data_IF_630816605686
#
_entry.id   IF_630816605686
#
_cell.length_a   1.000
_cell.length_b   1.000
_cell.length_c   1.000
_cell.angle_alpha   90.00
_cell.angle_beta   90.00
_cell.angle_gamma   90.00
#
_symmetry.space_group_name_H-M   'P 1'
#
loop_
_entity.id
_entity.type
_entity.pdbx_description
1 polymer ?
#
# COMPACT_ATOMS: atom_id res chain seq x y z
N UNK A 1 22.92 -3.87 11.45
CA UNK A 1 22.34 -5.20 11.05
C UNK A 1 21.56 -4.68 9.97
N UNK A 2 21.27 -5.86 8.59
CA UNK A 2 20.34 -5.32 7.50
C UNK A 2 18.88 -6.10 8.22
N UNK A 3 17.68 -5.83 8.16
CA UNK A 3 16.65 -6.48 8.32
C UNK A 3 16.48 -7.57 7.79
N UNK A 4 17.37 -8.58 6.45
CA UNK A 4 17.12 -9.51 5.49
C UNK A 4 17.95 -10.47 6.66
N UNK A 5 19.04 -10.21 7.31
CA UNK A 5 19.85 -11.18 8.33
C UNK A 5 18.87 -11.46 9.76
N UNK A 6 17.87 -10.68 10.36
CA UNK A 6 17.17 -10.45 11.14
C UNK A 6 16.18 -11.59 10.29
N UNK A 7 15.19 -11.36 9.46
CA UNK A 7 14.50 -12.63 8.64
C UNK A 7 15.05 -13.81 8.64
N UNK A 8 16.32 -14.23 8.17
CA UNK A 8 16.74 -15.25 8.54
C UNK A 8 17.25 -16.21 9.60
N UNK A 9 17.35 -14.98 10.86
CA UNK A 9 17.36 -15.73 12.31
C UNK A 9 15.67 -15.97 12.31
N UNK A 10 15.30 -15.05 12.41
CA UNK A 10 13.60 -15.51 12.36
C UNK A 10 12.93 -16.44 12.35
N UNK A 11 13.59 -16.79 10.74
CA UNK A 11 12.89 -17.81 9.96
C UNK A 11 13.66 -19.36 10.95
N UNK A 12 14.61 -19.44 11.21
CA UNK A 12 15.69 -20.65 11.39
C UNK A 12 14.95 -20.67 13.04
N UNK A 13 15.11 -19.67 13.67
CA UNK A 13 14.22 -19.80 15.06
C UNK A 13 12.48 -20.50 15.11
N UNK A 14 12.01 -19.94 14.17
CA UNK A 14 10.92 -20.67 13.69
C UNK A 14 11.41 -22.06 13.19
N UNK A 15 11.98 -22.36 12.08
CA UNK A 15 12.29 -23.71 11.72
C UNK A 15 12.89 -24.72 13.18
N UNK A 16 13.49 -23.78 14.38
CA UNK A 16 14.28 -24.97 15.32
C UNK A 16 12.57 -25.77 16.28
N UNK A 17 11.44 -24.74 16.01
CA UNK A 17 10.42 -25.09 17.08
C UNK A 17 10.12 -26.08 16.10
N UNK A 18 9.91 -26.29 14.69
CA UNK A 18 9.33 -26.69 14.15
C UNK A 18 9.42 -28.49 13.92
N UNK A 19 10.44 -28.93 14.49
CA UNK A 19 10.53 -30.44 14.58
C UNK A 19 9.49 -31.54 15.53
N UNK A 20 8.42 -30.61 16.14
CA UNK A 20 7.77 -31.34 17.26
C UNK A 20 6.16 -31.24 16.74
N UNK A 21 6.36 -30.80 15.66
CA UNK A 21 4.34 -30.37 15.19
C UNK A 21 3.95 -30.62 13.99
N UNK A 22 3.00 -30.90 13.24
CA UNK A 22 2.46 -31.36 12.11
C UNK A 22 2.68 -30.38 11.24
N UNK A 23 3.55 -30.49 9.93
CA UNK A 23 3.71 -29.81 8.64
C UNK A 23 2.54 -29.04 7.87
N UNK A 24 1.29 -29.19 8.64
CA UNK A 24 -0.37 -28.47 7.81
C UNK A 24 0.06 -27.10 8.66
N UNK A 25 0.99 -26.15 9.80
CA UNK A 25 0.49 -25.59 10.44
C UNK A 25 1.45 -24.20 10.44
N UNK A 26 2.42 -24.34 9.45
CA UNK A 26 3.41 -23.86 9.65
C UNK A 26 4.01 -22.60 8.10
N UNK A 27 2.81 -22.00 8.00
CA UNK A 27 2.71 -21.38 6.90
C UNK A 27 3.20 -19.59 7.70
N UNK A 28 3.93 -19.38 7.26
CA UNK A 28 4.22 -17.55 6.97
C UNK A 28 3.98 -16.39 6.11
N UNK A 29 3.51 -15.33 6.69
CA UNK A 29 3.32 -14.13 5.54
C UNK A 29 4.29 -13.08 5.65
N UNK A 30 4.79 -12.81 4.95
CA UNK A 30 5.61 -11.44 4.73
C UNK A 30 5.39 -10.64 4.12
N UNK A 31 5.21 -9.70 5.02
CA UNK A 31 4.05 -8.37 4.23
C UNK A 31 5.40 -7.22 3.77
N UNK A 32 5.38 -6.60 2.97
CA UNK A 32 6.26 -5.78 2.11
C UNK A 32 5.51 -4.81 1.70
N UNK A 33 6.23 -3.13 1.68
CA UNK A 33 5.73 -2.30 0.83
C UNK A 33 5.39 -2.63 -0.72
N UNK A 34 6.56 -2.69 -1.20
CA UNK A 34 6.55 -2.45 -2.80
C UNK A 34 6.54 -3.72 -3.33
N UNK A 35 6.09 -4.03 -4.91
CA UNK A 35 6.23 -4.80 -5.66
C UNK A 35 7.54 -5.46 -5.95
N UNK A 36 8.31 -4.30 -6.20
CA UNK A 36 9.76 -4.97 -6.28
C UNK A 36 10.34 -5.25 -5.06
N UNK A 37 9.85 -4.79 -4.19
CA UNK A 37 10.92 -5.52 -2.28
C UNK A 37 10.31 -7.12 -2.40
N UNK A 38 8.98 -7.27 -2.99
CA UNK A 38 8.51 -8.71 -2.84
C UNK A 38 9.55 -9.52 -3.35
N UNK A 39 9.44 -9.14 -4.61
CA UNK A 39 10.33 -10.02 -5.92
C UNK A 39 12.03 -10.35 -5.49
N UNK A 40 12.56 -9.17 -4.89
CA UNK A 40 13.57 -9.00 -4.19
C UNK A 40 13.43 -10.02 -2.69
N UNK A 41 12.52 -9.79 -2.29
CA UNK A 41 13.06 -11.10 -0.96
C UNK A 41 12.33 -12.22 -1.45
N UNK A 42 12.03 -12.75 -2.15
CA UNK A 42 11.75 -14.14 -2.49
C UNK A 42 12.88 -14.70 -2.81
N UNK A 43 13.18 -14.18 -4.11
CA UNK A 43 14.82 -14.19 -4.71
C UNK A 43 16.05 -14.65 -3.78
N UNK A 44 15.54 -13.41 -2.69
CA UNK A 44 17.46 -13.94 -1.45
C UNK A 44 16.95 -14.85 -0.74
N UNK A 45 15.69 -15.09 -0.23
CA UNK A 45 15.35 -15.97 0.37
C UNK A 45 15.56 -17.14 0.02
N UNK A 46 15.03 -17.29 -1.76
CA UNK A 46 15.06 -18.69 -2.42
C UNK A 46 16.88 -18.80 -2.53
N UNK A 47 17.68 -18.21 -2.59
CA UNK A 47 18.80 -18.19 -2.49
C UNK A 47 19.31 -18.91 -1.34
N UNK A 48 18.85 -18.41 -0.13
CA UNK A 48 19.45 -19.08 1.18
C UNK A 48 18.51 -20.08 1.50
N UNK A 49 18.47 -20.61 0.14
CA UNK A 49 17.04 -22.18 0.38
C UNK A 49 16.31 -22.36 0.99
N UNK A 50 15.49 -21.36 1.10
CA UNK A 50 13.86 -21.54 1.64
C UNK A 50 12.56 -21.19 0.56
N UNK A 51 12.23 -22.30 0.52
CA UNK A 51 10.96 -22.27 0.00
C UNK A 51 10.03 -21.35 -0.12
N UNK A 52 9.63 -20.79 -1.00
CA UNK A 52 9.17 -18.91 -0.66
C UNK A 52 8.42 -18.82 -2.40
N UNK A 53 7.47 -18.40 -2.00
CA UNK A 53 6.78 -17.93 -3.26
C UNK A 53 6.08 -16.47 -2.88
N UNK A 54 6.45 -15.23 -3.51
CA UNK A 54 5.69 -13.70 -3.72
C UNK A 54 4.41 -13.53 -4.16
N UNK A 55 3.43 -12.78 -4.00
CA UNK A 55 1.82 -12.05 -4.39
C UNK A 55 2.32 -10.62 -4.16
N UNK A 56 1.82 -10.14 -5.97
CA UNK A 56 2.12 -8.57 -5.44
C UNK A 56 1.38 -8.36 -6.80
N UNK A 57 1.06 -6.74 -7.28
CA UNK A 57 -0.03 -6.52 -8.04
C UNK A 57 0.43 -6.49 -9.54
N UNK A 58 1.28 -7.14 -10.53
CA UNK A 58 2.36 -7.08 -11.36
C UNK A 58 1.98 -8.80 -11.40
N UNK A 59 1.88 -9.46 -10.67
CA UNK A 59 1.11 -10.95 -11.03
C UNK A 59 -0.28 -11.33 -11.44
N UNK A 60 0.10 -12.19 -12.59
CA UNK A 60 -1.65 -12.31 -13.20
C UNK A 60 -2.41 -13.26 -12.06
N UNK A 61 -3.56 -13.24 -12.66
CA UNK A 61 -4.55 -13.76 -11.51
C UNK A 61 -3.83 -15.72 -11.26
N UNK A 62 -4.02 -15.86 -12.29
CA UNK A 62 -3.46 -17.07 -12.49
C UNK A 62 -2.23 -17.72 -11.60
N UNK A 63 -1.02 -16.69 -11.74
CA UNK A 63 -0.18 -17.03 -11.29
C UNK A 63 -0.53 -16.67 -9.85
N UNK A 64 -1.05 -15.72 -9.26
CA UNK A 64 -1.77 -15.76 -7.30
C UNK A 64 -2.21 -16.87 -7.07
N UNK A 65 -3.49 -17.62 -7.83
CA UNK A 65 -3.86 -18.91 -7.40
C UNK A 65 -2.98 -20.12 -7.72
N UNK A 66 -1.38 -19.99 -8.34
CA UNK A 66 -1.02 -20.62 -7.97
C UNK A 66 0.25 -20.81 -7.41
N UNK A 67 0.44 -19.66 -6.48
CA UNK A 67 1.25 -19.80 -5.39
C UNK A 67 0.39 -19.75 -4.25
N UNK A 68 -0.65 -19.05 -4.14
CA UNK A 68 -1.32 -19.47 -3.50
C UNK A 68 -1.57 -21.20 -2.97
N UNK A 69 -1.60 -22.10 -4.48
CA UNK A 69 -2.04 -23.20 -4.16
C UNK A 69 -0.81 -24.05 -3.31
N UNK A 70 0.46 -23.12 -3.58
CA UNK A 70 1.80 -24.07 -3.25
C UNK A 70 2.28 -23.53 -1.66
N UNK A 71 1.34 -22.44 -1.37
CA UNK A 71 1.77 -21.86 0.01
C UNK A 71 0.52 -22.90 0.60
N UNK A 72 -0.61 -23.26 0.13
CA UNK A 72 -1.71 -23.75 1.39
C UNK A 72 -1.09 -25.53 1.45
N UNK A 73 -0.45 -25.92 0.65
CA UNK A 73 0.09 -27.21 0.25
C UNK A 73 1.19 -27.03 1.28
N UNK A 74 1.89 -26.46 1.48
CA UNK A 74 3.29 -26.08 2.70
C UNK A 74 4.48 -26.31 1.69
N UNK A 75 4.07 -26.38 0.10
CA UNK A 75 5.47 -26.47 -0.63
C UNK A 75 6.31 -25.42 -0.63
N UNK A 76 5.64 -24.55 -0.55
CA UNK A 76 6.37 -23.09 -0.15
C UNK A 76 5.87 -22.18 0.59
N UNK A 77 6.13 -23.00 2.32
CA UNK A 77 5.89 -22.01 3.61
C UNK A 77 6.30 -20.87 3.70
N UNK A 78 6.52 -20.16 2.95
CA UNK A 78 6.95 -18.19 3.19
C UNK A 78 6.02 -18.03 1.95
N UNK A 79 5.06 -16.94 2.60
CA UNK A 79 4.22 -15.88 1.36
C UNK A 79 4.97 -14.65 1.23
N UNK A 80 5.87 -14.12 0.40
CA UNK A 80 5.70 -12.78 0.35
C UNK A 80 4.53 -11.41 -0.52
N UNK A 81 4.02 -10.80 0.17
CA UNK A 81 2.95 -10.32 -0.29
C UNK A 81 3.12 -8.69 0.29
N UNK A 82 2.48 -7.80 -0.90
CA UNK A 82 2.14 -6.45 -0.60
C UNK A 82 0.41 -6.59 -0.05
N UNK A 83 0.65 -5.27 0.60
CA UNK A 83 -0.71 -5.71 1.29
C UNK A 83 -2.09 -5.39 -0.13
N UNK A 84 -2.09 -4.81 -1.27
CA UNK A 84 -2.86 -4.80 -1.68
C UNK A 84 -3.18 -6.06 -2.48
N UNK A 85 -2.20 -6.47 -2.65
CA UNK A 85 -2.10 -8.17 -3.63
C UNK A 85 -2.66 -8.83 -2.80
N UNK A 86 -3.03 -8.87 -1.21
CA UNK A 86 -3.60 -9.67 -0.34
C UNK A 86 -5.12 -9.55 -0.21
N UNK A 87 -5.34 -8.44 -0.64
CA UNK A 87 -6.86 -8.11 -0.70
C UNK A 87 -7.58 -8.92 -2.12
N UNK A 88 -8.94 -9.67 -1.70
CA UNK A 88 -9.69 -10.26 -2.40
C UNK A 88 -9.14 -11.40 -2.65
N UNK A 89 -7.98 -11.88 -1.79
CA UNK A 89 -7.60 -13.59 -1.59
C UNK A 89 -7.59 -14.11 -0.47
N UNK A 90 -8.04 -15.13 -0.69
CA UNK A 90 -8.48 -15.99 0.59
C UNK A 90 -6.80 -16.77 0.93
N UNK A 91 -6.25 -15.72 1.26
CA UNK A 91 -5.30 -16.48 1.99
C UNK A 91 -5.68 -17.39 3.70
N UNK A 92 -4.98 -18.41 3.60
CA UNK A 92 -5.34 -19.51 5.06
C UNK A 92 -4.83 -18.61 6.15
N UNK A 93 -5.31 -18.87 7.03
CA UNK A 93 -4.39 -18.79 8.39
C UNK A 93 -3.54 -18.96 8.14
N UNK A 94 -2.24 -18.20 9.27
CA UNK A 94 -0.69 -18.23 9.10
C UNK A 94 -0.58 -18.31 10.49
N UNK A 95 0.68 -19.86 10.79
CA UNK A 95 1.24 -19.10 12.05
C UNK A 95 1.98 -17.76 13.13
N UNK A 96 2.90 -17.17 11.75
CA UNK A 96 3.68 -16.34 11.98
C UNK A 96 3.29 -15.02 10.79
N UNK A 97 2.86 -14.10 11.03
CA UNK A 97 3.20 -12.63 10.22
C UNK A 97 4.44 -12.11 10.51
N UNK A 98 5.13 -11.60 9.40
CA UNK A 98 6.17 -10.64 9.33
C UNK A 98 5.89 -9.42 8.66
N UNK A 99 5.72 -8.36 9.54
CA UNK A 99 5.79 -7.09 8.63
C UNK A 99 7.20 -6.85 8.14
N UNK A 100 7.71 -7.16 7.54
CA UNK A 100 9.11 -6.70 7.34
C UNK A 100 9.31 -5.01 6.91
N UNK A 101 7.69 -4.53 6.22
CA UNK A 101 7.96 -3.26 5.91
C UNK A 101 6.42 -3.22 6.86
N UNK A 102 6.58 -2.24 7.66
CA UNK A 102 5.47 -1.47 8.79
C UNK A 102 4.35 -0.64 7.49
N UNK A 103 3.05 -1.32 7.40
CA UNK A 103 2.11 -0.22 6.82
C UNK A 103 2.40 1.48 7.09
N UNK A 104 1.55 2.24 6.68
CA UNK A 104 1.27 3.77 6.75
C UNK A 104 0.50 4.02 8.02
N UNK A 105 -0.47 3.28 8.00
CA UNK A 105 -1.66 3.05 9.13
C UNK A 105 -2.16 2.21 9.57
N UNK A 106 -2.11 1.92 11.16
CA UNK A 106 -2.67 1.13 12.66
C UNK A 106 -3.75 0.13 12.55
N UNK A 107 -4.30 0.53 11.35
CA UNK A 107 -6.10 -0.15 10.42
C UNK A 107 -5.35 -1.41 9.78
N UNK A 108 -4.43 -1.33 8.71
CA UNK A 108 -3.87 -1.93 7.87
C UNK A 108 -3.02 -2.80 8.99
N UNK A 109 -2.59 -2.55 9.76
CA UNK A 109 -1.31 -3.46 10.34
C UNK A 109 -2.38 -4.71 10.95
N UNK A 110 -3.74 -3.91 11.98
CA UNK A 110 -4.21 -5.01 12.18
C UNK A 110 -4.75 -6.25 11.76
N UNK A 111 -5.60 -5.57 10.33
CA UNK A 111 -5.65 -6.61 9.39
C UNK A 111 -4.58 -7.38 8.66
N UNK A 112 -2.99 -6.96 8.93
CA UNK A 112 -1.99 -7.87 8.59
C UNK A 112 -1.80 -8.97 9.48
N UNK A 113 -1.81 -8.52 11.01
CA UNK A 113 -1.52 -9.58 11.86
C UNK A 113 -3.07 -10.11 12.33
N UNK A 114 -4.09 -9.76 12.13
CA UNK A 114 -5.62 -10.83 11.82
C UNK A 114 -5.63 -11.82 11.09
N UNK A 115 -4.08 -12.33 10.22
CA UNK A 115 -3.84 -12.95 9.61
C UNK A 115 -3.71 -14.56 10.27
N UNK A 116 -3.24 -14.05 11.53
CA UNK A 116 -2.50 -14.92 12.27
C UNK A 116 -3.31 -15.02 13.58
N UNK A 117 -3.58 -16.37 14.57
CA UNK A 117 -4.02 -16.32 16.12
C UNK A 117 -5.30 -16.79 16.17
N UNK A 118 -5.95 -17.73 14.96
CA UNK A 118 -7.23 -18.29 15.45
C UNK A 118 -7.52 -19.76 15.76
N UNK A 119 -8.94 -20.11 16.20
CA UNK A 119 -9.57 -21.65 16.34
C UNK A 119 -8.18 -21.83 17.74
N UNK A 120 -7.74 -21.72 19.10
CA UNK A 120 -7.16 -22.77 19.82
C UNK A 120 -5.65 -22.60 19.81
N UNK A 121 -5.16 -21.56 18.42
CA UNK A 121 -3.79 -21.65 18.20
C UNK A 121 -3.18 -20.16 18.40
N UNK A 122 -2.28 -20.23 19.17
CA UNK A 122 -1.44 -19.16 19.73
C UNK A 122 -0.78 -18.56 18.11
N UNK A 123 -0.78 -17.19 17.60
CA UNK A 123 -0.05 -16.78 16.76
C UNK A 123 0.75 -15.74 16.96
N UNK A 124 1.85 -15.27 16.15
CA UNK A 124 3.22 -14.45 16.55
C UNK A 124 2.99 -13.39 15.14
N UNK A 125 3.20 -12.31 15.63
CA UNK A 125 3.24 -11.48 14.73
C UNK A 125 4.17 -10.70 15.02
N UNK A 126 5.46 -10.39 13.98
CA UNK A 126 6.80 -9.65 14.12
C UNK A 126 6.93 -8.47 13.33
N UNK A 127 7.29 -7.61 13.61
CA UNK A 127 7.25 -6.35 13.04
C UNK A 127 8.89 -5.31 13.06
N UNK A 128 9.17 -5.45 11.81
CA UNK A 128 10.52 -4.21 11.98
C UNK A 128 9.82 -2.85 11.76
N UNK A 129 10.60 -2.17 12.97
CA UNK A 129 10.60 -0.58 12.98
C UNK A 129 11.35 -0.26 12.61
N UNK A 130 11.82 1.36 11.58
CA UNK A 130 12.58 2.40 12.05
C UNK A 130 12.05 3.37 12.19
N UNK A 131 12.82 4.49 11.97
CA UNK A 131 12.61 5.72 11.86
C UNK A 131 11.80 6.12 10.53
N UNK A 132 11.90 5.93 9.48
CA UNK A 132 10.62 6.42 8.74
C UNK A 132 9.06 5.92 9.10
N UNK A 133 9.10 4.94 10.23
CA UNK A 133 7.61 4.38 10.68
C UNK A 133 7.37 5.53 11.83
N UNK A 134 7.82 6.54 12.61
CA UNK A 134 7.73 7.18 13.89
C UNK A 134 6.29 7.88 13.70
N UNK A 135 5.54 7.92 12.64
CA UNK A 135 4.36 8.40 12.49
C UNK A 135 3.27 7.37 12.61
N UNK A 136 3.41 6.35 13.08
CA UNK A 136 2.73 4.87 13.35
C UNK A 136 3.54 4.65 14.78
N UNK A 137 4.18 5.30 15.57
CA UNK A 137 4.23 4.59 16.80
C UNK A 137 3.49 5.08 17.67
N UNK A 138 2.56 6.13 17.81
CA UNK A 138 1.70 6.36 18.89
C UNK A 138 0.76 5.59 19.32
N UNK A 139 -0.04 5.25 17.92
CA UNK A 139 -1.01 4.19 17.45
C UNK A 139 -1.23 3.14 17.92
N UNK A 140 0.57 2.22 17.75
CA UNK A 140 1.48 1.01 17.49
C UNK A 140 1.42 0.74 19.50
N UNK A 141 1.70 2.06 20.69
CA UNK A 141 1.88 1.75 21.68
C UNK A 141 0.29 1.68 22.37
N UNK A 142 -0.72 2.70 21.83
CA UNK A 142 -2.21 2.37 22.10
C UNK A 142 -2.87 0.75 22.30
N UNK A 143 -2.42 0.32 20.77
CA UNK A 143 -2.84 -1.02 20.08
C UNK A 143 -2.10 -1.80 21.21
N UNK A 144 -0.66 -1.82 21.60
CA UNK A 144 -0.17 -2.71 22.00
C UNK A 144 -0.69 -3.19 23.50
N UNK A 145 -0.60 -1.66 24.17
CA UNK A 145 -1.48 -1.50 25.84
C UNK A 145 -2.69 -1.84 25.46
N UNK A 146 -3.33 -1.75 24.88
CA UNK A 146 -5.02 -2.10 24.48
C UNK A 146 -4.91 -3.87 24.56
N UNK A 147 -3.98 -4.40 23.84
CA UNK A 147 -4.10 -5.93 23.56
C UNK A 147 -3.11 -6.74 24.29
N UNK A 148 -2.81 -5.60 25.80
CA UNK A 148 -1.70 -6.40 26.99
C UNK A 148 -0.37 -7.29 26.83
N UNK A 149 -0.28 -6.62 25.26
CA UNK A 149 1.25 -6.81 24.68
C UNK A 149 2.31 -5.77 26.04
N UNK A 150 3.59 -6.66 25.67
CA UNK A 150 4.56 -5.88 26.16
C UNK A 150 5.02 -4.94 25.43
N UNK A 151 5.50 -3.50 25.98
CA UNK A 151 5.30 -2.49 24.86
C UNK A 151 6.96 -2.41 25.37
N UNK A 152 7.94 -2.20 23.73
CA UNK A 152 9.33 -2.51 24.14
C UNK A 152 9.31 -0.34 24.73
N UNK A 153 10.17 -0.20 25.64
CA UNK A 153 10.64 1.10 25.62
C UNK A 153 10.74 2.34 24.88
N UNK A 154 11.86 1.76 24.14
CA UNK A 154 11.90 2.76 23.18
C UNK A 154 10.93 3.13 22.20
N UNK A 155 9.89 2.13 21.86
CA UNK A 155 8.66 2.50 21.53
C UNK A 155 7.87 3.69 21.79
N UNK A 156 7.66 3.03 23.29
CA UNK A 156 7.47 4.07 24.18
C UNK A 156 8.05 6.02 24.16
N UNK A 157 9.51 5.69 24.17
CA UNK A 157 9.91 7.05 24.07
C UNK A 157 9.88 7.53 22.14
N UNK A 158 10.00 6.82 21.68
CA UNK A 158 9.51 7.50 20.11
C UNK A 158 7.93 7.71 19.91
N UNK A 159 7.30 7.41 20.47
CA UNK A 159 6.04 7.80 20.18
C UNK A 159 5.97 9.32 20.97
N UNK A 160 6.73 9.38 22.50
CA UNK A 160 6.37 10.47 23.03
C UNK A 160 7.38 12.05 22.21
N UNK A 161 8.52 11.40 21.43
CA UNK A 161 9.01 12.20 20.69
C UNK A 161 8.47 12.98 19.44
N UNK A 162 7.42 12.20 18.95
CA UNK A 162 6.64 12.63 17.91
C UNK A 162 5.75 13.59 18.07
N UNK A 163 5.33 14.42 19.55
CA UNK A 163 4.75 15.87 19.62
C UNK A 163 5.79 16.63 19.54
N UNK A 164 7.04 16.47 19.51
CA UNK A 164 7.94 17.79 19.41
C UNK A 164 8.21 17.88 17.95
N UNK A 165 7.68 17.04 16.92
CA UNK A 165 7.97 17.28 15.30
C UNK A 165 7.06 18.46 14.76
N UNK A 166 6.42 18.41 15.04
CA UNK A 166 5.09 19.13 14.79
C UNK A 166 5.10 20.60 14.56
N UNK A 167 5.99 20.93 15.32
CA UNK A 167 6.01 22.66 15.58
C UNK A 167 7.08 23.39 15.84
N UNK A 168 8.05 24.04 15.15
CA UNK A 168 9.37 24.24 15.41
C UNK A 168 9.68 24.89 14.49
N UNK A 169 9.16 25.89 13.37
CA UNK A 169 9.95 26.89 12.87
C UNK A 169 9.34 28.01 13.05
N UNK A 170 9.57 28.68 13.99
CA UNK A 170 9.02 30.11 14.19
C UNK A 170 9.18 30.62 15.91
N UNK A 171 9.97 30.37 16.76
CA UNK A 171 10.60 31.02 17.67
C UNK A 171 11.78 31.33 17.96
N UNK A 172 11.87 32.82 17.04
CA UNK A 172 13.31 33.35 16.73
C UNK A 172 12.52 34.50 17.75
N UNK A 173 12.89 34.74 18.58
CA UNK A 173 12.86 35.97 19.72
C UNK A 173 14.35 36.53 19.85
N UNK A 174 15.17 37.03 18.87
CA UNK A 174 16.21 38.04 18.87
C UNK A 174 16.09 39.46 19.06
N UNK A 175 15.08 40.11 20.39
CA UNK A 175 15.50 41.72 20.72
C UNK A 175 16.81 42.22 20.24
N UNK A 176 16.47 43.57 19.79
CA UNK A 176 17.87 44.08 20.26
C UNK A 176 18.65 45.04 18.84
N UNK A 177 18.22 46.11 18.88
CA UNK A 177 19.21 47.13 17.97
C UNK A 177 18.78 48.10 17.07
N UNK A 178 18.31 49.35 17.02
CA UNK A 178 18.06 50.25 16.76
C UNK A 178 19.04 50.81 16.14
N UNK A 179 18.58 52.52 15.25
CA UNK A 179 19.24 53.38 14.93
C UNK A 179 19.86 53.51 13.18
N UNK A 180 18.71 54.34 12.74
CA UNK A 180 19.01 55.54 11.50
C UNK A 180 19.98 55.03 10.23
N UNK A 181 19.68 55.79 9.08
CA UNK A 181 20.44 56.37 7.92
C UNK A 181 20.37 55.64 7.18
N UNK A 182 19.75 55.59 6.28
CA UNK A 182 19.91 57.08 5.10
C UNK A 182 19.93 56.53 3.56
N UNK A 183 19.50 57.01 2.67
CA UNK A 183 20.03 57.00 1.51
C UNK A 183 19.47 56.06 0.48
N UNK A 184 18.63 56.61 -0.34
CA UNK A 184 18.37 56.62 -1.64
C UNK A 184 18.30 55.19 -2.53
N UNK A 185 17.49 55.09 -3.15
CA UNK A 185 17.61 54.52 -4.92
C UNK A 185 16.62 53.35 -5.16
N UNK A 186 15.82 53.90 -6.02
CA UNK A 186 15.24 53.43 -7.28
C UNK A 186 13.81 51.89 -6.85
N UNK A 187 12.71 52.70 -7.68
CA UNK A 187 11.76 51.53 -7.74
C UNK A 187 10.42 52.08 -7.72
N UNK A 188 10.27 53.49 -7.81
CA UNK A 188 8.39 53.96 -7.89
C UNK A 188 8.06 53.06 -9.85
N UNK A 189 7.03 52.59 -9.73
CA UNK A 189 5.89 52.28 -10.79
C UNK A 189 4.80 51.72 -10.45
N UNK A 190 3.77 52.16 -9.76
CA UNK A 190 2.96 50.88 -9.11
C UNK A 190 1.73 52.00 -8.97
N UNK A 191 1.09 52.99 -9.48
CA UNK A 191 -0.65 53.61 -9.01
C UNK A 191 -1.55 53.04 -9.74
N UNK A 192 -2.23 52.19 -9.29
CA UNK A 192 -3.34 51.19 -9.64
C UNK A 192 -4.41 52.15 -8.87
N UNK A 193 -5.40 52.79 -9.78
CA UNK A 193 -6.55 53.45 -9.60
C UNK A 193 -7.43 53.18 -11.02
N UNK A 194 -8.45 52.46 -10.76
CA UNK A 194 -9.98 52.44 -11.32
C UNK A 194 -10.50 53.86 -11.11
N UNK A 195 -11.34 54.68 -12.07
CA UNK A 195 -12.02 54.08 -12.97
C UNK A 195 -12.95 55.41 -13.77
N UNK A 196 -13.39 54.75 -14.88
CA UNK A 196 -15.18 55.57 -15.71
C UNK A 196 -15.03 54.56 -16.96
N UNK A 197 -16.28 54.41 -17.15
CA UNK A 197 -17.01 54.15 -18.45
C UNK A 197 -17.28 55.61 -19.43
N UNK A 198 -18.24 55.54 -20.66
CA UNK A 198 -18.99 54.60 -21.42
C UNK A 198 -18.78 55.23 -22.56
N UNK A 199 -19.36 55.08 -23.79
CA UNK A 199 -20.19 53.66 -24.59
C UNK A 199 -20.07 53.87 -25.85
N UNK A 200 -20.50 52.97 -26.48
CA UNK A 200 -21.55 52.64 -28.20
C UNK A 200 -21.44 51.20 -28.66
N UNK A 201 -22.97 50.74 -28.48
CA UNK A 201 -23.61 50.25 -29.88
C UNK A 201 -22.70 50.11 -31.74
N UNK A 202 -23.53 48.64 -31.95
CA UNK A 202 -24.30 48.49 -32.96
C UNK A 202 -23.14 47.53 -34.08
N UNK A 203 -23.47 46.44 -34.71
CA UNK A 203 -23.16 45.64 -35.57
C UNK A 203 -23.15 46.01 -36.87
N UNK A 204 -23.54 45.45 -37.99
CA UNK A 204 -23.29 43.79 -38.37
C UNK A 204 -22.43 43.59 -39.22
N UNK A 205 -22.26 41.76 -39.76
CA UNK A 205 -22.38 41.31 -41.27
C UNK A 205 -20.51 40.93 -41.90
N UNK A 206 -20.65 40.03 -41.92
CA UNK A 206 -20.04 38.75 -43.15
C UNK A 206 -19.12 39.21 -43.75
N UNK A 207 -18.11 38.38 -44.33
CA UNK A 207 -17.44 37.90 -45.24
C UNK A 207 -16.31 37.23 -44.79
N UNK A 208 -15.92 35.98 -45.43
CA UNK A 208 -15.74 35.29 -46.75
C UNK A 208 -14.16 34.94 -46.45
N UNK A 209 -14.05 33.60 -46.90
CA UNK A 209 -13.20 32.77 -47.72
C UNK A 209 -12.69 31.26 -47.37
N UNK A 210 -12.81 30.29 -48.42
CA UNK A 210 -12.17 29.84 -48.76
C UNK A 210 -11.93 28.25 -47.91
N UNK A 211 -12.02 27.23 -47.93
CA UNK A 211 -11.61 26.05 -49.87
C UNK A 211 -12.57 24.95 -49.17
N UNK A 212 -13.09 24.45 -50.20
CA UNK A 212 -13.15 23.61 -51.48
C UNK A 212 -12.10 22.21 -50.82
N UNK A 213 -12.52 20.96 -50.77
CA UNK A 213 -13.25 20.11 -52.10
C UNK A 213 -13.63 18.82 -51.20
N UNK A 214 -14.82 18.12 -51.15
CA UNK A 214 -14.66 16.76 -51.97
C UNK A 214 -13.67 15.47 -52.09
N UNK A 215 -14.21 14.44 -51.04
CA UNK A 215 -15.59 13.96 -51.56
C UNK A 215 -14.74 11.93 -51.55
N UNK A 216 -16.00 11.44 -51.30
CA UNK A 216 -16.04 9.66 -51.69
C UNK A 216 -16.15 8.74 -50.78
N UNK A 217 -17.74 8.54 -50.34
CA UNK A 217 -18.56 7.82 -50.24
C UNK A 217 -17.82 5.84 -50.77
N UNK A 218 -17.86 5.30 -49.58
CA UNK A 218 -18.46 3.87 -49.60
C UNK A 218 -19.24 3.11 -48.98
N UNK A 219 -20.15 2.71 -49.00
CA UNK A 219 -21.45 1.93 -48.62
C UNK A 219 -20.88 0.44 -48.19
N UNK A 220 -21.16 -0.18 -47.61
CA UNK A 220 -20.48 -1.53 -47.48
C UNK A 220 -21.88 -2.24 -46.46
N UNK A 221 -22.74 -2.97 -47.10
CA UNK A 221 -23.47 -3.93 -45.88
C UNK A 221 -22.95 -5.34 -45.55
N UNK A 222 -22.90 -5.91 -44.16
CA UNK A 222 -23.14 -7.00 -44.21
C UNK A 222 -24.33 -7.39 -42.62
N UNK A 223 -25.33 -7.71 -43.28
CA UNK A 223 -25.73 -8.77 -42.41
C UNK A 223 -25.57 -10.02 -41.97
N UNK A 224 -26.19 -10.58 -40.70
CA UNK A 224 -26.51 -11.67 -40.20
C UNK A 224 -25.78 -12.39 -38.63
N UNK A 225 -26.90 -12.06 -38.22
CA UNK A 225 -27.84 -13.69 -38.16
C UNK A 225 -27.33 -14.63 -37.42
N UNK A 226 -27.63 -15.17 -35.96
CA UNK A 226 -27.21 -16.06 -35.82
C UNK A 226 -28.38 -15.95 -34.24
N UNK A 227 -29.84 -17.09 -34.59
CA UNK A 227 -30.50 -17.17 -33.49
C UNK A 227 -30.21 -18.20 -32.96
N UNK A 228 -30.81 -18.86 -31.56
CA UNK A 228 -32.09 -19.94 -31.71
C UNK A 228 -30.90 -21.34 -30.59
N UNK A 229 -32.10 -21.24 -29.41
CA UNK A 229 -31.92 -22.38 -28.84
C UNK A 229 -31.08 -22.67 -27.08
N UNK A 230 -31.72 -22.47 -26.07
CA UNK A 230 -32.83 -23.21 -25.68
C UNK A 230 -32.52 -24.57 -25.10
N UNK A 231 -32.13 -24.93 -23.96
CA UNK A 231 -31.89 -25.89 -23.02
C UNK A 231 -31.61 -25.94 -21.89
N UNK A 232 -32.52 -26.08 -20.92
CA UNK A 232 -33.60 -26.21 -19.46
C UNK A 232 -32.52 -28.24 -19.47
N UNK A 233 -31.79 -28.00 -17.98
CA UNK A 233 -31.51 -29.14 -17.28
C UNK A 233 -31.17 -28.45 -15.61
N UNK A 234 -32.01 -28.68 -15.03
CA UNK A 234 -32.08 -28.36 -13.31
C UNK A 234 -31.32 -30.01 -12.48
N UNK A 235 -30.53 -29.89 -11.82
CA UNK A 235 -29.52 -30.92 -11.18
C UNK A 235 -30.28 -30.09 -9.76
N UNK A 236 -30.39 -31.11 -8.76
CA UNK A 236 -30.66 -30.38 -7.21
C UNK A 236 -29.52 -30.11 -6.32
N UNK A 237 -30.19 -28.51 -5.96
CA UNK A 237 -29.24 -27.94 -4.46
C UNK A 237 -28.97 -28.55 -3.89
N UNK A 238 -28.10 -28.94 -3.27
CA UNK A 238 -27.65 -29.81 -1.72
C UNK A 238 -27.88 -28.69 -0.05
N UNK A 239 -28.94 -28.17 -0.06
CA UNK A 239 -28.64 -27.10 0.64
C UNK A 239 -30.37 -27.51 1.81
N UNK A 240 -30.08 -28.28 2.28
CA UNK A 240 -31.85 -28.82 3.07
C UNK A 240 -30.82 -29.65 3.64
N UNK A 241 -30.82 -29.65 5.26
CA UNK A 241 -30.71 -30.55 6.31
C UNK A 241 -29.59 -30.13 7.44
#
# INVERSE_FOLDING_TARGET
MDKRSFLLDLLNASNLLQRSRPEEDQLILVFVETKKGADQLEDYLYSQGYPVTSIHGDRTQREREEALRRFRSGQTPILVATAVAARGLDIPHVRHVINFDLPSDVEEYVHRIGRTGRMGNLGVATSFFNDTNRGLARELVELLVEAKQDVPNWLTSTAADGRLGGGGRRAGSRSGGGRFGGGGGFGARDYRTQPRQPPRSAGPSSIGSGFGYDGGSYGGNYGGSYGGGGGSSGGPDWWDS
#
